data_IF_684598780335
#
_entry.id   IF_684598780335
#
_cell.length_a   1.000
_cell.length_b   1.000
_cell.length_c   1.000
_cell.angle_alpha   90.00
_cell.angle_beta   90.00
_cell.angle_gamma   90.00
#
_symmetry.space_group_name_H-M   'P 1'
#
loop_
_entity.id
_entity.type
_entity.pdbx_description
1 polymer ?
#
# COMPACT_ATOMS: atom_id res chain seq x y z
N UNK A 1 25.51 -5.16 15.30
CA UNK A 1 24.47 -6.40 14.40
C UNK A 1 22.64 -5.79 14.72
N UNK A 2 22.55 -5.88 16.27
CA UNK A 2 21.17 -5.42 16.92
C UNK A 2 20.81 -3.93 16.35
N UNK A 3 22.23 -2.99 16.66
CA UNK A 3 21.96 -1.79 16.31
C UNK A 3 21.31 -1.52 14.70
N UNK A 4 21.85 -2.39 14.14
CA UNK A 4 21.40 -1.99 13.00
C UNK A 4 20.12 -2.06 11.93
N UNK A 5 19.67 -3.84 13.18
CA UNK A 5 18.39 -4.23 12.68
C UNK A 5 17.27 -3.36 13.24
N UNK A 6 17.87 -2.47 14.27
CA UNK A 6 17.02 -1.64 14.85
C UNK A 6 16.66 -0.52 14.56
N UNK A 7 17.52 0.03 13.42
CA UNK A 7 17.32 0.94 12.42
C UNK A 7 16.05 1.13 11.83
N UNK A 8 15.04 2.31 11.87
CA UNK A 8 14.24 2.53 11.30
C UNK A 8 13.85 2.41 9.66
N UNK A 9 15.48 2.49 9.23
CA UNK A 9 15.64 2.43 7.72
C UNK A 9 15.51 1.33 7.28
N UNK A 10 16.26 0.29 7.98
CA UNK A 10 16.34 -0.86 7.63
C UNK A 10 15.23 -1.66 7.85
N UNK A 11 14.44 -1.51 8.97
CA UNK A 11 12.81 -2.47 9.28
C UNK A 11 11.91 -1.46 8.33
N UNK A 12 11.99 -0.49 7.93
CA UNK A 12 10.33 -0.31 6.80
C UNK A 12 11.04 -0.23 5.22
N UNK A 13 12.45 -0.45 4.82
CA UNK A 13 12.72 -0.18 3.66
C UNK A 13 13.78 -1.25 3.12
N UNK A 14 15.17 -1.50 4.13
CA UNK A 14 15.63 -2.65 3.06
C UNK A 14 15.81 -3.69 3.80
N UNK A 15 15.24 -4.81 4.77
CA UNK A 15 14.26 -5.67 4.90
C UNK A 15 13.35 -5.97 4.36
N UNK A 16 12.20 -5.22 3.88
CA UNK A 16 11.04 -5.77 2.84
C UNK A 16 11.24 -5.21 1.48
N UNK A 17 12.20 -4.65 1.31
CA UNK A 17 12.60 -4.94 -0.14
C UNK A 17 13.70 -6.25 -0.34
N UNK A 18 14.40 -6.55 0.57
CA UNK A 18 15.37 -7.98 0.09
C UNK A 18 14.38 -9.14 0.49
N UNK A 19 13.69 -9.08 1.37
CA UNK A 19 12.43 -10.46 1.29
C UNK A 19 11.60 -9.96 0.58
N UNK A 20 10.62 -9.38 0.17
CA UNK A 20 9.77 -9.13 -1.28
C UNK A 20 10.92 -9.70 -2.32
N UNK A 21 12.19 -9.59 -2.60
CA UNK A 21 12.67 -9.77 -3.87
C UNK A 21 13.36 -11.37 -4.02
N UNK A 22 13.42 -12.09 -2.85
CA UNK A 22 13.94 -13.29 -2.39
C UNK A 22 12.30 -14.35 -2.63
N UNK A 23 11.46 -13.68 -2.10
CA UNK A 23 9.91 -14.51 -2.52
C UNK A 23 9.43 -14.29 -3.90
N UNK A 24 9.86 -13.16 -3.95
CA UNK A 24 9.62 -12.95 -5.86
C UNK A 24 10.01 -13.76 -6.56
N UNK A 25 11.57 -13.59 -6.39
CA UNK A 25 11.94 -14.92 -7.08
C UNK A 25 11.75 -16.73 -6.64
N UNK A 26 11.87 -16.72 -5.47
CA UNK A 26 11.12 -18.18 -5.59
C UNK A 26 9.48 -18.87 -5.98
N UNK A 27 8.91 -17.49 -5.75
CA UNK A 27 7.44 -17.61 -5.89
C UNK A 27 6.71 -17.26 -7.59
N UNK A 28 7.94 -17.29 -8.30
CA UNK A 28 8.00 -16.84 -9.76
C UNK A 28 7.17 -18.25 -10.62
N UNK A 29 7.90 -19.00 -9.88
CA UNK A 29 7.78 -20.66 -10.47
C UNK A 29 6.21 -20.67 -10.61
N UNK A 30 6.17 -20.86 -9.47
CA UNK A 30 4.81 -21.16 -8.92
C UNK A 30 3.63 -20.04 -8.99
N UNK A 31 3.88 -18.99 -9.98
CA UNK A 31 2.63 -17.58 -10.18
C UNK A 31 2.54 -17.22 -9.36
N UNK A 32 2.96 -17.27 -7.56
CA UNK A 32 2.12 -16.86 -6.84
C UNK A 32 3.04 -15.12 -6.34
N UNK A 33 4.09 -14.89 -7.49
CA UNK A 33 4.51 -13.09 -7.38
C UNK A 33 4.30 -12.28 -5.97
N UNK A 34 2.56 -12.27 -6.36
CA UNK A 34 2.30 -11.26 -5.63
C UNK A 34 2.36 -11.50 -4.34
N UNK A 35 2.62 -12.70 -3.40
CA UNK A 35 2.58 -12.66 -2.61
C UNK A 35 3.87 -12.71 -1.61
N UNK A 36 4.71 -11.55 -2.62
CA UNK A 36 6.23 -10.98 -2.02
C UNK A 36 5.89 -9.82 -1.22
N UNK A 37 5.02 -8.83 -1.68
CA UNK A 37 4.35 -7.92 -0.90
C UNK A 37 3.90 -8.10 0.59
N UNK A 38 3.31 -8.95 0.73
CA UNK A 38 2.84 -9.42 2.14
C UNK A 38 4.20 -10.34 2.95
N UNK A 39 5.16 -10.58 1.89
CA UNK A 39 6.11 -11.10 2.42
C UNK A 39 7.04 -10.15 3.35
N UNK A 40 7.00 -8.94 2.27
CA UNK A 40 7.69 -7.33 2.78
C UNK A 40 7.33 -6.97 3.91
N UNK A 41 5.63 -6.84 4.21
CA UNK A 41 5.35 -6.44 5.08
C UNK A 41 5.16 -7.08 6.56
N UNK A 42 5.09 -8.34 6.36
CA UNK A 42 5.30 -9.39 7.34
C UNK A 42 6.45 -9.10 8.31
N UNK A 43 7.64 -8.87 7.35
CA UNK A 43 8.78 -8.88 8.03
C UNK A 43 9.07 -7.31 9.04
N UNK A 44 8.57 -6.51 8.11
CA UNK A 44 8.45 -5.09 9.03
C UNK A 44 7.67 -5.09 10.18
N UNK A 45 6.55 -6.09 10.04
CA UNK A 45 5.51 -6.09 11.26
C UNK A 45 6.39 -6.80 12.06
N UNK A 46 7.24 -7.79 12.16
CA UNK A 46 8.17 -8.81 12.70
C UNK A 46 8.88 -7.65 13.46
N UNK A 47 9.12 -7.03 12.79
CA UNK A 47 10.38 -6.31 13.50
C UNK A 47 10.25 -5.30 14.26
N UNK A 48 8.96 -4.52 13.81
CA UNK A 48 8.89 -2.68 14.04
C UNK A 48 7.93 -2.78 15.68
N UNK A 49 6.82 -4.43 15.31
CA UNK A 49 5.69 -4.51 16.58
C UNK A 49 5.43 -5.40 17.05
N UNK A 50 6.54 -6.68 16.29
CA UNK A 50 5.99 -7.86 17.15
C UNK A 50 4.84 -8.50 17.06
N UNK A 51 4.79 -10.07 16.76
CA UNK A 51 3.64 -10.35 16.54
C UNK A 51 2.90 -10.79 17.53
N UNK A 52 2.61 -9.73 18.33
CA UNK A 52 1.56 -9.60 19.72
C UNK A 52 0.37 -8.92 19.32
N UNK A 53 -1.06 -10.40 20.07
CA UNK A 53 -2.11 -9.82 19.04
C UNK A 53 -2.83 -8.93 20.18
N UNK A 54 -2.15 -9.02 21.81
CA UNK A 54 -3.05 -8.65 22.81
C UNK A 54 -2.19 -6.92 23.16
N UNK A 55 -2.62 -5.85 23.09
CA UNK A 55 -4.09 -5.38 22.70
C UNK A 55 -4.28 -5.16 21.00
N UNK A 56 -5.51 -5.39 20.35
CA UNK A 56 -6.02 -4.97 19.59
C UNK A 56 -6.36 -3.47 19.09
N UNK A 57 -5.07 -3.01 18.61
CA UNK A 57 -5.13 -1.54 18.35
C UNK A 57 -5.35 -1.20 16.85
N UNK A 58 -5.51 -0.57 16.66
CA UNK A 58 -5.94 -0.34 14.80
C UNK A 58 -5.06 -0.40 14.57
N UNK A 59 -3.81 -0.09 14.52
CA UNK A 59 -2.52 -0.05 13.48
C UNK A 59 -2.48 -2.17 13.79
N UNK A 60 -2.65 -2.88 14.36
CA UNK A 60 -2.68 -4.12 14.49
C UNK A 60 -4.04 -4.91 13.76
N UNK A 61 -4.85 -3.89 13.61
CA UNK A 61 -6.02 -4.37 12.77
C UNK A 61 -5.85 -4.09 11.56
N UNK A 62 -4.84 -3.22 10.68
CA UNK A 62 -4.60 -3.07 9.57
C UNK A 62 -3.57 -4.59 9.43
N UNK A 63 -2.84 -4.81 10.10
CA UNK A 63 -1.75 -5.90 10.35
C UNK A 63 -2.72 -7.56 9.62
N UNK A 64 -3.62 -7.55 11.04
CA UNK A 64 -4.77 -8.44 9.92
C UNK A 64 -5.60 -8.77 8.76
N UNK A 65 -6.34 -7.59 8.61
CA UNK A 65 -6.91 -7.14 7.28
C UNK A 65 -5.74 -7.51 6.21
N UNK A 66 -4.49 -6.93 6.27
CA UNK A 66 -3.78 -6.94 5.26
C UNK A 66 -3.40 -8.43 5.13
N UNK A 67 -3.00 -9.40 5.92
CA UNK A 67 -3.01 -10.39 5.61
C UNK A 67 -4.39 -11.65 5.34
N UNK A 68 -5.34 -11.49 5.89
CA UNK A 68 -6.77 -11.73 5.44
C UNK A 68 -6.81 -11.39 3.99
N UNK A 69 -6.34 -9.60 3.47
CA UNK A 69 -6.60 -9.74 2.12
C UNK A 69 -5.69 -10.47 1.18
N UNK A 70 -4.62 -10.88 1.76
CA UNK A 70 -3.82 -11.95 1.19
C UNK A 70 -4.02 -13.31 0.74
N UNK A 71 -5.12 -13.93 1.88
CA UNK A 71 -5.81 -15.04 2.12
C UNK A 71 -6.74 -15.25 1.18
N UNK A 72 -7.52 -14.27 0.48
CA UNK A 72 -8.99 -13.82 0.39
C UNK A 72 -7.98 -13.66 -1.44
N UNK A 73 -7.16 -13.25 -1.29
CA UNK A 73 -6.46 -12.78 -3.04
C UNK A 73 -5.81 -14.22 -3.30
N UNK A 74 -5.27 -15.06 -2.66
CA UNK A 74 -5.11 -16.37 -2.77
C UNK A 74 -6.17 -17.64 -3.34
N UNK A 75 -7.47 -17.13 -2.40
CA UNK A 75 -8.60 -18.35 -2.87
C UNK A 75 -9.02 -17.34 -4.28
N UNK A 76 -8.99 -16.42 -4.64
CA UNK A 76 -9.80 -15.74 -5.65
C UNK A 76 -8.89 -15.65 -7.30
N UNK A 77 -7.70 -16.41 -7.05
CA UNK A 77 -7.15 -16.68 -8.17
C UNK A 77 -7.71 -17.36 -9.52
N UNK A 78 -8.75 -18.06 -9.10
CA UNK A 78 -9.94 -18.77 -10.41
C UNK A 78 -11.25 -18.18 -10.69
N UNK A 79 -11.25 -17.29 -9.78
CA UNK A 79 -12.84 -16.63 -10.11
C UNK A 79 -12.99 -15.35 -10.84
N UNK A 80 -12.86 -14.81 -11.87
CA UNK A 80 -12.90 -14.23 -12.95
C UNK A 80 -14.38 -13.19 -12.63
N UNK A 81 -15.27 -13.24 -11.51
CA UNK A 81 -16.44 -12.38 -11.67
C UNK A 81 -16.28 -11.02 -11.76
N UNK A 82 -17.21 -10.76 -12.63
CA UNK A 82 -17.46 -8.99 -13.13
C UNK A 82 -17.95 -8.31 -11.27
N UNK A 83 -19.33 -9.05 -10.61
CA UNK A 83 -19.05 -8.36 -9.40
C UNK A 83 -18.59 -8.29 -8.47
N UNK A 84 -17.11 -9.39 -8.11
CA UNK A 84 -16.43 -9.72 -7.47
C UNK A 84 -15.42 -8.51 -6.88
N UNK A 85 -15.50 -7.61 -8.18
CA UNK A 85 -14.89 -6.24 -7.80
C UNK A 85 -15.20 -5.18 -6.77
N UNK A 86 -16.82 -5.19 -6.66
CA UNK A 86 -17.89 -4.61 -5.94
C UNK A 86 -17.45 -5.26 -4.98
N UNK A 87 -17.85 -6.33 -5.05
CA UNK A 87 -17.70 -7.17 -3.53
C UNK A 87 -16.63 -6.67 -2.74
N UNK A 88 -15.33 -7.13 -3.37
CA UNK A 88 -13.97 -6.28 -2.78
C UNK A 88 -14.12 -4.87 -2.18
N UNK A 89 -14.40 -3.63 -2.95
CA UNK A 89 -15.13 -2.34 -2.93
C UNK A 89 -15.87 -2.34 -1.71
N UNK A 90 -16.59 -2.83 -1.54
CA UNK A 90 -17.25 -3.22 -0.12
C UNK A 90 -17.45 -3.54 1.06
N UNK A 91 -16.35 -4.78 0.34
CA UNK A 91 -15.60 -5.01 1.82
C UNK A 91 -14.52 -4.60 2.64
N UNK A 92 -13.77 -3.83 1.83
CA UNK A 92 -12.79 -3.08 1.82
C UNK A 92 -13.30 -1.77 2.74
N UNK A 93 -14.17 -1.00 2.13
CA UNK A 93 -15.04 0.08 2.82
C UNK A 93 -15.99 -0.19 4.61
N UNK A 94 -16.16 -1.75 4.70
CA UNK A 94 -16.23 -1.90 5.56
C UNK A 94 -15.59 -2.36 6.96
N UNK A 95 -14.23 -3.06 6.04
CA UNK A 95 -12.86 -3.08 7.20
C UNK A 95 -12.49 -1.60 7.27
N UNK A 96 -12.54 -0.44 6.61
CA UNK A 96 -12.02 0.63 7.51
C UNK A 96 -12.80 1.47 8.24
N UNK A 97 -14.08 1.11 7.71
CA UNK A 97 -15.59 1.86 9.45
C UNK A 97 -14.47 0.45 10.26
N UNK A 98 -14.72 -0.58 10.54
CA UNK A 98 -14.40 -1.60 11.70
C UNK A 98 -12.82 -1.12 12.30
N UNK A 99 -12.03 -0.96 11.30
CA UNK A 99 -10.77 -0.77 12.12
C UNK A 99 -10.77 0.82 12.87
N UNK A 100 -11.43 1.77 12.22
CA UNK A 100 -11.42 3.23 12.40
C UNK A 100 -12.68 3.20 13.51
N UNK A 101 -13.58 2.34 13.84
CA UNK A 101 -14.49 2.21 14.36
C UNK A 101 -14.65 3.22 16.28
N UNK A 102 -13.43 2.50 16.86
CA UNK A 102 -12.88 2.93 18.50
C UNK A 102 -12.31 4.64 18.36
N UNK A 103 -11.79 4.99 17.52
CA UNK A 103 -11.51 6.18 17.31
C UNK A 103 -12.54 7.28 16.83
N UNK A 104 -13.79 6.76 15.98
CA UNK A 104 -15.06 7.03 15.44
C UNK A 104 -15.82 7.21 16.31
N UNK A 105 -15.73 6.80 17.75
CA UNK A 105 -16.58 6.77 18.79
C UNK A 105 -16.57 7.30 19.41
N UNK A 106 -15.20 8.03 19.83
CA UNK A 106 -14.69 9.39 20.58
C UNK A 106 -15.16 10.62 19.50
N UNK A 107 -15.90 10.97 18.60
CA UNK A 107 -16.43 12.00 17.87
C UNK A 107 -17.70 12.52 17.84
N UNK A 108 -17.95 13.43 17.52
CA UNK A 108 -20.20 13.98 17.49
C UNK A 108 -19.90 13.07 16.18
N UNK A 109 -21.19 12.92 16.28
CA UNK A 109 -22.48 12.42 15.08
C UNK A 109 -22.01 12.63 13.85
N UNK A 110 -21.79 13.56 13.63
CA UNK A 110 -22.12 14.98 12.01
C UNK A 110 -20.15 14.25 11.36
N UNK A 111 -19.21 14.43 12.64
CA UNK A 111 -18.09 14.21 12.19
C UNK A 111 -17.81 12.54 12.23
N UNK A 112 -18.65 12.02 12.80
CA UNK A 112 -18.47 10.11 12.61
C UNK A 112 -18.47 9.92 11.01
N UNK A 113 -19.68 10.49 10.45
CA UNK A 113 -20.52 9.98 9.58
C UNK A 113 -19.64 10.42 8.46
N UNK A 114 -18.77 11.63 8.75
CA UNK A 114 -18.12 12.46 6.98
C UNK A 114 -16.82 11.59 6.93
N UNK A 115 -16.33 11.08 8.23
CA UNK A 115 -14.97 10.35 8.47
C UNK A 115 -14.96 9.27 7.86
N UNK A 116 -16.02 8.31 8.37
CA UNK A 116 -16.28 6.90 7.84
C UNK A 116 -16.56 7.00 6.61
N UNK A 117 -17.25 8.24 6.38
CA UNK A 117 -17.87 8.18 4.48
C UNK A 117 -16.63 8.01 3.54
N UNK A 118 -15.67 8.92 4.27
CA UNK A 118 -14.32 9.95 3.47
C UNK A 118 -13.86 8.49 3.32
N UNK A 119 -13.31 8.05 4.50
CA UNK A 119 -12.31 6.94 4.44
C UNK A 119 -12.54 5.44 3.82
N UNK A 120 -14.09 5.22 3.90
CA UNK A 120 -14.73 4.27 3.11
C UNK A 120 -14.59 4.04 1.61
N UNK A 121 -14.68 5.49 1.15
CA UNK A 121 -14.78 5.77 -0.18
C UNK A 121 -13.64 6.00 -0.91
N UNK A 122 -12.54 6.63 0.15
CA UNK A 122 -11.08 6.40 -0.21
C UNK A 122 -10.44 5.17 -1.03
N UNK A 123 -10.55 4.18 0.52
CA UNK A 123 -9.96 2.63 0.41
C UNK A 123 -10.64 2.14 -0.93
N UNK A 124 -12.32 2.47 -0.88
CA UNK A 124 -12.67 1.53 -2.33
C UNK A 124 -12.81 1.80 -3.28
N UNK A 125 -12.18 3.30 -3.80
CA UNK A 125 -11.63 3.84 -4.66
C UNK A 125 -10.36 3.36 -4.63
N UNK A 126 -9.24 3.01 -4.40
CA UNK A 126 -8.26 2.57 -4.14
C UNK A 126 -8.00 1.09 -4.89
N UNK A 127 -8.93 0.35 -4.10
CA UNK A 127 -9.27 -1.26 -4.38
C UNK A 127 -9.95 -1.40 -5.81
N UNK A 128 -10.71 -0.52 -6.21
CA UNK A 128 -11.54 -0.49 -7.36
C UNK A 128 -10.62 -0.36 -8.30
N UNK A 129 -9.77 0.75 -8.60
CA UNK A 129 -8.76 1.51 -9.55
C UNK A 129 -7.59 -0.05 -9.83
N UNK A 130 -7.08 0.02 -8.52
CA UNK A 130 -5.96 -1.14 -8.00
C UNK A 130 -6.38 -2.69 -9.02
N UNK A 131 -7.39 -2.95 -8.85
CA UNK A 131 -7.96 -3.73 -9.48
C UNK A 131 -8.03 -4.02 -10.82
N UNK A 132 -8.45 -3.11 -11.59
CA UNK A 132 -8.10 -2.66 -13.03
C UNK A 132 -7.01 -3.06 -13.52
N UNK A 133 -5.84 -2.80 -12.80
CA UNK A 133 -4.45 -2.67 -12.87
C UNK A 133 -3.77 -4.19 -12.69
N UNK A 134 -4.67 -5.06 -12.35
CA UNK A 134 -4.19 -6.52 -12.29
C UNK A 134 -3.46 -7.37 -12.89
N UNK A 135 -4.12 -7.23 -14.33
CA UNK A 135 -3.68 -7.77 -15.59
C UNK A 135 -2.21 -6.81 -16.57
N UNK A 136 -2.03 -5.94 -15.57
CA UNK A 136 -0.68 -5.29 -15.53
C UNK A 136 0.46 -5.19 -14.66
N UNK A 137 1.18 -5.96 -14.76
CA UNK A 137 1.98 -6.36 -13.76
C UNK A 137 3.39 -4.85 -13.05
N UNK A 138 3.46 -4.31 -14.14
CA UNK A 138 4.44 -3.18 -14.55
C UNK A 138 4.14 -1.78 -14.01
N UNK A 139 2.33 -1.49 -14.26
CA UNK A 139 1.46 -0.77 -13.85
C UNK A 139 1.08 -1.00 -12.49
N UNK A 140 0.83 -2.08 -11.70
CA UNK A 140 0.49 -2.59 -10.85
C UNK A 140 1.74 -1.96 -10.02
N UNK A 141 2.87 -2.87 -9.99
CA UNK A 141 4.12 -2.36 -9.76
C UNK A 141 4.63 -0.70 -9.26
N UNK A 142 4.66 -0.25 -10.39
CA UNK A 142 4.34 1.04 -9.94
C UNK A 142 3.49 2.31 -9.59
N UNK A 143 2.30 1.66 -9.55
CA UNK A 143 1.47 2.43 -8.74
C UNK A 143 1.12 1.96 -6.99
N UNK A 144 1.72 0.75 -7.25
CA UNK A 144 2.17 -0.12 -5.83
C UNK A 144 3.11 0.52 -5.08
N UNK A 145 4.45 1.19 -5.50
CA UNK A 145 5.82 1.35 -5.02
C UNK A 145 5.19 3.08 -4.62
N UNK A 146 4.50 3.79 -5.66
CA UNK A 146 4.48 5.03 -5.09
C UNK A 146 3.12 4.94 -4.52
N UNK A 147 2.31 4.35 -4.20
CA UNK A 147 1.20 4.27 -3.22
C UNK A 147 1.42 4.09 -1.53
N UNK A 148 3.17 2.98 -1.80
CA UNK A 148 3.50 2.87 -0.61
C UNK A 148 4.09 4.11 -0.22
N UNK A 149 5.16 4.27 -1.08
CA UNK A 149 6.33 5.64 -0.44
C UNK A 149 5.27 7.07 0.00
N UNK A 150 4.41 7.10 -0.98
CA UNK A 150 3.46 8.14 -0.90
C UNK A 150 3.03 8.20 -0.02
N UNK A 151 2.03 6.78 0.92
CA UNK A 151 1.37 6.91 2.06
C UNK A 151 2.34 7.11 3.40
N UNK A 152 3.50 5.98 3.18
CA UNK A 152 4.96 6.24 4.30
C UNK A 152 4.96 7.17 4.28
N UNK A 153 5.81 7.74 3.20
CA UNK A 153 6.51 9.24 3.45
C UNK A 153 5.17 10.32 3.85
N UNK A 154 4.13 10.34 4.00
CA UNK A 154 3.05 11.48 4.45
C UNK A 154 2.71 11.21 5.88
N UNK A 155 2.71 9.96 6.32
CA UNK A 155 2.30 9.57 7.37
C UNK A 155 3.97 9.47 8.43
N UNK A 156 5.07 9.52 7.68
CA UNK A 156 6.06 9.96 8.49
C UNK A 156 5.95 11.57 9.07
N UNK A 157 5.60 12.75 8.01
CA UNK A 157 5.65 13.52 8.03
C UNK A 157 4.32 13.87 9.00
N UNK A 158 3.27 13.34 8.82
CA UNK A 158 2.37 13.41 10.05
C UNK A 158 2.65 13.37 11.39
N UNK A 159 4.04 12.67 11.76
CA UNK A 159 3.92 12.31 13.24
C UNK A 159 3.82 11.00 13.24
N UNK A 160 3.74 10.01 12.64
CA UNK A 160 3.13 8.92 12.98
C UNK A 160 4.46 7.96 11.95
N UNK A 161 5.48 7.44 13.21
CA UNK A 161 6.76 6.64 12.71
C UNK A 161 6.13 5.33 12.26
N UNK A 162 5.31 4.63 13.05
CA UNK A 162 4.73 3.44 12.68
C UNK A 162 3.82 3.06 11.20
N UNK A 163 3.09 4.03 10.95
CA UNK A 163 2.50 4.29 9.57
C UNK A 163 3.31 4.64 8.71
N UNK A 164 3.98 5.30 9.09
CA UNK A 164 5.32 5.32 8.07
C UNK A 164 6.38 4.38 7.48
N UNK A 165 6.63 3.59 8.41
CA UNK A 165 7.54 2.69 8.24
C UNK A 165 6.31 1.27 7.42
N UNK A 166 5.31 1.12 7.96
CA UNK A 166 4.21 0.55 6.81
C UNK A 166 4.03 0.90 5.70
N UNK A 167 3.26 1.86 5.35
CA UNK A 167 3.72 2.64 3.67
C UNK A 167 5.30 2.66 3.38
N UNK A 168 6.32 2.74 3.76
CA UNK A 168 7.53 2.90 3.47
C UNK A 168 7.59 0.99 2.85
N UNK A 169 7.26 0.04 4.16
CA UNK A 169 7.57 -1.36 3.40
C UNK A 169 6.66 -2.12 2.00
N UNK A 170 5.43 -1.45 1.76
CA UNK A 170 4.75 -1.68 1.06
C UNK A 170 5.89 -0.94 -0.44
N UNK A 171 6.01 0.05 -0.08
CA UNK A 171 6.66 0.98 -1.12
C UNK A 171 8.44 -0.02 -1.41
N UNK A 172 8.47 -0.03 -0.93
CA UNK A 172 10.00 -1.18 -0.44
C UNK A 172 9.60 -2.59 -1.48
N UNK A 173 8.93 -3.50 -0.91
CA UNK A 173 8.62 -4.43 -1.31
C UNK A 173 7.66 -4.29 -2.87
N UNK A 174 7.42 -3.57 -3.68
CA UNK A 174 7.20 -3.22 -4.85
C UNK A 174 7.48 -2.42 -5.52
N UNK A 175 8.58 -1.93 -5.24
CA UNK A 175 9.66 -1.53 -6.01
C UNK A 175 11.18 -2.75 -5.76
N UNK A 176 11.09 -4.12 -4.84
CA UNK A 176 11.58 -5.10 -5.07
C UNK A 176 11.11 -5.79 -6.38
N UNK A 177 9.69 -5.75 -6.84
CA UNK A 177 9.02 -6.53 -7.76
C UNK A 177 9.49 -5.75 -8.71
N UNK A 178 9.77 -4.28 -9.09
CA UNK A 178 9.33 -3.79 -10.15
C UNK A 178 11.19 -4.28 -10.49
N UNK A 179 11.56 -3.93 -9.84
CA UNK A 179 13.52 -3.68 -9.95
C UNK A 179 13.39 -5.59 -10.87
N UNK A 180 12.98 -6.48 -10.06
CA UNK A 180 12.90 -8.08 -10.93
C UNK A 180 12.58 -8.16 -11.91
N UNK A 181 11.08 -7.24 -12.21
CA UNK A 181 10.59 -7.33 -13.24
C UNK A 181 11.70 -6.48 -14.78
N UNK A 182 12.19 -5.29 -14.35
CA UNK A 182 13.06 -4.47 -14.97
C UNK A 182 14.27 -5.55 -15.47
N UNK A 183 14.91 -6.09 -14.32
CA UNK A 183 16.23 -6.87 -14.99
C UNK A 183 15.78 -8.18 -15.51
N UNK A 184 14.92 -8.89 -15.12
CA UNK A 184 14.66 -10.03 -15.47
C UNK A 184 13.79 -9.62 -17.07
N UNK A 185 13.56 -8.60 -17.68
CA UNK A 185 12.46 -8.15 -18.72
C UNK A 185 11.54 -9.10 -19.55
N UNK A 186 11.17 -9.58 -18.38
CA UNK A 186 9.97 -10.37 -18.33
C UNK A 186 8.59 -10.25 -17.04
N UNK A 187 7.51 -10.37 -17.83
CA UNK A 187 6.28 -9.97 -17.16
C UNK A 187 5.85 -10.97 -15.94
N UNK A 188 6.48 -10.69 -15.21
CA UNK A 188 6.06 -11.76 -13.76
C UNK A 188 4.16 -12.00 -13.33
N UNK A 189 3.86 -12.51 -13.17
CA UNK A 189 2.68 -12.79 -12.72
C UNK A 189 1.93 -12.07 -11.65
N UNK A 190 1.63 -10.60 -11.89
CA UNK A 190 0.63 -9.90 -10.95
C UNK A 190 -0.57 -10.69 -11.25
N UNK A 191 -1.39 -10.70 -9.87
CA UNK A 191 -3.08 -11.05 -9.84
C UNK A 191 -3.28 -10.48 -8.98
N UNK A 192 -4.52 -10.47 -8.60
CA UNK A 192 -5.10 -10.31 -7.07
C UNK A 192 -4.49 -10.23 -5.94
N UNK A 193 -3.62 -10.89 -5.87
CA UNK A 193 -2.86 -11.33 -4.42
C UNK A 193 -1.73 -10.13 -4.15
N UNK A 194 -1.19 -9.69 -5.77
CA UNK A 194 -0.15 -8.45 -5.78
C UNK A 194 -1.13 -7.00 -5.38
N UNK A 195 -2.29 -6.86 -5.84
CA UNK A 195 -3.05 -5.81 -5.83
C UNK A 195 -4.02 -5.22 -4.64
N UNK A 196 -5.00 -6.18 -4.46
CA UNK A 196 -5.76 -6.47 -3.12
C UNK A 196 -4.82 -6.24 -1.73
N UNK A 197 -4.01 -6.86 -1.66
CA UNK A 197 -2.97 -6.51 -0.10
C UNK A 197 -2.51 -5.19 -0.28
N UNK A 198 -1.87 -4.68 -1.36
CA UNK A 198 -1.33 -3.28 -1.18
C UNK A 198 -2.47 -2.62 -1.20
N UNK A 199 -3.36 -2.21 -2.10
CA UNK A 199 -4.44 -1.15 -2.31
C UNK A 199 -4.92 -0.96 -0.53
N UNK A 200 -5.75 -1.91 0.22
CA UNK A 200 -6.29 -2.30 1.65
C UNK A 200 -5.07 -1.72 2.65
N UNK A 201 -4.18 -2.16 2.30
CA UNK A 201 -2.82 -1.88 3.55
C UNK A 201 -2.26 -0.04 3.54
N UNK A 202 -1.76 0.27 2.12
CA UNK A 202 -1.80 1.20 1.59
C UNK A 202 -2.93 2.19 2.02
N UNK A 203 -4.08 1.46 1.55
CA UNK A 203 -5.64 2.59 1.90
C UNK A 203 -5.36 3.09 3.42
N UNK A 204 -5.71 2.03 4.11
CA UNK A 204 -6.26 2.22 5.56
C UNK A 204 -4.55 2.80 6.51
N UNK A 205 -3.78 2.42 6.05
CA UNK A 205 -2.41 3.59 6.38
C UNK A 205 -3.03 4.95 5.85
N UNK A 206 -3.26 5.16 5.35
CA UNK A 206 -3.31 6.60 4.34
C UNK A 206 -4.72 7.37 5.26
N UNK A 207 -6.07 6.57 5.59
CA UNK A 207 -6.86 6.62 6.40
C UNK A 207 -6.77 7.31 7.86
N UNK A 208 -5.24 6.02 8.41
CA UNK A 208 -5.90 6.34 10.14
C UNK A 208 -4.79 7.60 9.96
N UNK A 209 -3.47 7.28 9.04
CA UNK A 209 -2.43 8.81 9.74
C UNK A 209 -3.49 10.19 9.07
N UNK A 210 -4.63 10.05 8.37
CA UNK A 210 -5.65 11.32 8.45
C UNK A 210 -6.20 11.38 10.13
N UNK A 211 -6.93 10.29 10.36
CA UNK A 211 -7.56 10.17 11.70
C UNK A 211 -5.96 10.45 13.39
N UNK A 212 -5.16 10.10 12.89
CA UNK A 212 -3.78 10.02 14.23
C UNK A 212 -2.86 11.20 13.99
N UNK A 213 -2.60 10.87 12.95
CA UNK A 213 -1.20 11.70 12.70
C UNK A 213 -1.57 12.82 11.74
N UNK A 214 -2.23 13.60 12.12
CA UNK A 214 -2.18 15.22 11.98
C UNK A 214 -2.56 15.54 10.22
N UNK A 215 -2.41 14.63 9.43
CA UNK A 215 -2.46 14.33 8.37
C UNK A 215 -3.69 15.14 7.21
N UNK A 216 -3.11 16.00 6.15
CA UNK A 216 -4.30 16.93 5.87
C UNK A 216 -5.19 16.02 4.64
N UNK A 217 -6.50 16.21 4.78
CA UNK A 217 -7.25 15.50 4.47
C UNK A 217 -7.27 15.27 2.36
N UNK A 218 -6.60 16.42 2.11
CA UNK A 218 -6.59 16.47 0.63
C UNK A 218 -5.33 16.12 0.15
N UNK A 219 -4.31 15.41 1.27
CA UNK A 219 -3.39 14.77 0.39
C UNK A 219 -3.95 12.84 -0.18
N UNK A 220 -4.76 13.00 0.72
CA UNK A 220 -5.42 11.73 0.30
C UNK A 220 -6.14 11.50 -0.90
N UNK A 221 -6.34 13.21 -1.61
CA UNK A 221 -7.24 13.36 -2.82
C UNK A 221 -6.17 12.47 -3.67
N UNK A 222 -5.05 13.12 -3.42
CA UNK A 222 -3.70 13.20 -4.73
C UNK A 222 -3.32 11.77 -4.55
N UNK A 223 -3.14 10.80 -3.30
CA UNK A 223 -2.71 9.68 -3.40
C UNK A 223 -3.74 8.76 -4.28
N UNK A 224 -5.16 9.26 -4.25
CA UNK A 224 -6.16 8.31 -4.81
C UNK A 224 -5.93 8.36 -6.64
N UNK A 225 -5.18 9.61 -6.98
CA UNK A 225 -4.81 9.68 -7.73
C UNK A 225 -4.07 9.00 -8.59
N UNK A 226 -2.86 8.19 -8.02
CA UNK A 226 -1.92 7.19 -8.15
C UNK A 226 -2.16 6.44 -8.97
N UNK A 227 -3.48 5.27 -9.01
CA UNK A 227 -3.65 4.08 -9.75
C UNK A 227 -4.32 4.92 -11.27
N UNK A 228 -4.53 6.56 -11.46
CA UNK A 228 -5.07 6.62 -12.46
C UNK A 228 -4.03 7.05 -13.23
N UNK A 229 -2.88 7.86 -12.13
CA UNK A 229 -1.63 7.94 -12.93
C UNK A 229 -0.78 6.93 -14.05
N UNK A 230 -1.23 5.63 -13.28
CA UNK A 230 -0.40 4.26 -13.94
C UNK A 230 -1.65 3.74 -15.15
N UNK A 231 -2.59 4.64 -15.33
CA UNK A 231 -3.24 4.41 -16.55
C UNK A 231 -2.72 4.70 -17.71
N UNK A 232 -1.58 6.00 -17.46
CA UNK A 232 -1.14 6.63 -18.48
C UNK A 232 -1.06 5.59 -19.84
N UNK A 233 -1.24 5.69 -20.87
CA UNK A 233 -1.04 5.06 -22.17
C UNK A 233 0.71 4.82 -22.09
N UNK A 234 1.09 4.18 -22.24
CA UNK A 234 3.03 3.98 -22.58
C UNK A 234 2.77 2.80 -23.72
N UNK A 235 3.34 3.11 -25.15
CA UNK A 235 3.59 2.25 -25.73
C UNK A 235 4.19 1.09 -25.64
N UNK A 236 3.22 0.43 -26.08
CA UNK A 236 3.81 -1.50 -25.72
C UNK A 236 5.26 -1.74 -26.52
N UNK A 237 5.59 -0.74 -27.91
CA UNK A 237 6.90 -1.35 -28.38
C UNK A 237 7.96 -0.61 -27.88
N UNK A 238 7.92 -0.07 -26.67
CA UNK A 238 9.37 0.03 -25.49
C UNK A 238 9.29 -1.18 -24.73
N UNK A 239 10.55 -1.18 -24.60
CA UNK A 239 11.31 -2.05 -23.20
C UNK A 239 10.92 -2.17 -22.08
N UNK A 240 10.35 -3.38 -21.17
CA UNK A 240 10.09 -3.16 -20.12
C UNK A 240 10.21 -2.21 -18.76
N UNK A 241 11.53 -2.16 -19.03
CA UNK A 241 12.57 -1.26 -18.69
C UNK A 241 12.04 0.34 -18.23
N UNK A 242 11.75 0.43 -19.74
CA UNK A 242 11.36 1.83 -19.78
C UNK A 242 10.18 2.54 -19.71
N UNK A 243 9.44 1.56 -20.06
CA UNK A 243 8.01 1.63 -19.09
C UNK A 243 7.88 1.53 -17.35
N UNK A 244 8.55 0.69 -16.86
CA UNK A 244 8.55 0.75 -15.46
C UNK A 244 9.22 2.13 -15.37
N UNK A 245 10.05 2.89 -15.62
CA UNK A 245 10.81 3.98 -15.37
C UNK A 245 10.02 5.27 -15.79
N UNK A 246 9.25 5.13 -16.95
CA UNK A 246 8.21 6.30 -17.22
C UNK A 246 6.99 6.37 -16.15
N UNK A 247 6.52 5.01 -15.89
CA UNK A 247 5.26 5.13 -15.29
C UNK A 247 5.20 5.30 -13.85
N UNK A 248 6.87 4.70 -13.46
CA UNK A 248 7.45 5.11 -11.92
C UNK A 248 7.75 6.53 -11.58
N UNK A 249 8.40 7.44 -12.23
CA UNK A 249 8.12 9.10 -12.39
C UNK A 249 6.92 9.35 -12.36
N UNK A 250 5.85 9.01 -13.41
CA UNK A 250 4.68 9.95 -13.76
C UNK A 250 3.90 9.07 -12.35
N UNK A 251 4.19 8.06 -11.31
CA UNK A 251 3.47 8.03 -10.47
C UNK A 251 3.88 8.46 -8.86
N UNK A 252 5.39 8.55 -9.11
CA UNK A 252 6.04 9.09 -7.98
C UNK A 252 6.02 10.77 -7.95
N UNK A 253 5.71 11.35 -8.95
CA UNK A 253 5.06 12.96 -8.97
C UNK A 253 4.00 13.30 -8.37
N UNK A 254 3.20 11.88 -7.81
CA UNK A 254 2.00 12.24 -7.64
C UNK A 254 1.98 11.96 -5.82
N UNK A 255 2.40 10.70 -5.88
CA UNK A 255 3.22 10.88 -4.51
C UNK A 255 3.94 11.72 -3.85
N UNK A 256 5.06 12.29 -4.28
CA UNK A 256 5.91 14.04 -4.03
C UNK A 256 4.98 14.86 -3.75
N UNK A 257 3.84 15.18 -4.71
CA UNK A 257 2.73 16.28 -4.56
C UNK A 257 2.59 15.62 -3.44
N UNK A 258 1.72 15.00 -2.80
CA UNK A 258 1.11 14.27 -1.43
C UNK A 258 1.92 14.64 -0.57
N UNK A 259 3.71 14.43 -0.52
CA UNK A 259 4.76 14.02 0.85
C UNK A 259 4.84 15.83 0.40
N UNK A 260 4.79 16.43 -0.73
CA UNK A 260 4.57 18.13 -0.38
C UNK A 260 4.12 18.98 0.21
N UNK A 261 2.60 18.55 -0.06
CA UNK A 261 1.47 19.09 0.65
C UNK A 261 1.44 18.77 2.19
N UNK A 262 1.54 17.61 2.52
CA UNK A 262 1.64 17.28 4.12
C UNK A 262 3.19 18.38 4.42
N UNK A 263 3.80 17.84 3.97
CA UNK A 263 5.26 18.75 4.39
C UNK A 263 4.87 20.54 4.66
N UNK A 264 3.76 21.11 4.12
CA UNK A 264 3.49 22.25 3.81
C UNK A 264 2.66 22.88 5.32
N UNK A 265 1.97 21.50 5.74
CA UNK A 265 0.75 21.76 6.47
C UNK A 265 1.01 21.75 8.05
N UNK A 266 1.96 20.13 8.30
CA UNK A 266 2.75 19.57 9.20
C UNK A 266 3.80 20.48 9.72
N UNK A 267 4.93 20.71 8.66
CA UNK A 267 5.74 21.75 9.13
C UNK A 267 7.36 20.29 8.77
N UNK A 268 8.38 20.83 9.36
CA UNK A 268 9.31 20.01 9.32
C UNK A 268 9.16 18.52 10.05
N UNK A 269 9.50 17.17 9.91
CA UNK A 269 8.87 16.36 11.04
C UNK A 269 10.40 16.74 12.29
N UNK A 270 9.43 16.45 13.07
CA UNK A 270 10.05 16.39 14.84
C UNK A 270 11.19 15.57 14.79
N UNK A 271 12.64 15.77 14.50
CA UNK A 271 13.53 15.57 14.30
C UNK A 271 14.21 15.69 15.50
#
# INVERSE_FOLDING_TARGET
MQELLDHPAVQGGLAPFVIALIVAELLQRLRLSGLAIIAGFAITVYLVSGFSFEPLTSARKIVLLGLLSALLALTLLQFNWRPLRLILTIAGGIATVWMALRILQQQDMTHMLLWSGGCALYVGWLIFWMDTLHESPVRAGSAGMALGLGTGGSALLGASALLGQFGLALGAAASAYLLLQAISNSRLPCGRSFTLPLSLIAGLTGCLAVLTAQLPWYALTVLAGIPLAAKIPVSEKMGLWLQSLLLSIATLACAAGATYITWYVAGAPPF
#
